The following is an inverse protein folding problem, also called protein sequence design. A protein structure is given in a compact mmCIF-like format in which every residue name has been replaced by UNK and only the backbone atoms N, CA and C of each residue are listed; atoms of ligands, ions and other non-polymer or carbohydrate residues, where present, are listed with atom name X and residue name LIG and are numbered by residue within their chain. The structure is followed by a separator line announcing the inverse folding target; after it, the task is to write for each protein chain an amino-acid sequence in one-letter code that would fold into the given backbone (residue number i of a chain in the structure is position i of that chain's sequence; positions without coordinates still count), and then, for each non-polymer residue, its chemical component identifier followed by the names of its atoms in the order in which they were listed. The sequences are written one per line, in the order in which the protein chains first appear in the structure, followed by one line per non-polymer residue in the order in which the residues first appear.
data_IF_915126208196
#
_entry.id   IF_915126208196
#
_cell.length_a   1.000
_cell.length_b   1.000
_cell.length_c   1.000
_cell.angle_alpha   90.00
_cell.angle_beta   90.00
_cell.angle_gamma   90.00
#
_symmetry.space_group_name_H-M   'P 1'
#
loop_
_entity.id
_entity.type
_entity.pdbx_description
1 polymer ?
#
# COMPACT_ATOMS: atom_id res chain seq x y z
N UNK A 1 10.87 -25.82 -12.64
CA UNK A 1 9.80 -25.42 -12.83
C UNK A 1 9.15 -25.16 -11.72
N UNK A 2 9.29 -24.42 -10.79
CA UNK A 2 9.06 -23.94 -9.61
C UNK A 2 9.66 -22.58 -9.68
N UNK A 3 11.03 -22.29 -9.99
CA UNK A 3 11.42 -21.41 -10.22
C UNK A 3 11.30 -20.17 -11.38
N UNK A 4 10.17 -20.90 -12.26
CA UNK A 4 9.64 -20.04 -13.10
C UNK A 4 8.46 -19.24 -12.93
N UNK A 5 7.90 -20.27 -12.16
CA UNK A 5 6.00 -19.58 -11.23
C UNK A 5 6.55 -18.32 -10.37
N UNK A 6 8.08 -18.82 -9.96
CA UNK A 6 7.86 -17.40 -8.65
C UNK A 6 8.18 -15.95 -9.65
N UNK A 7 8.90 -15.91 -10.73
CA UNK A 7 9.29 -15.00 -11.22
C UNK A 7 8.00 -14.39 -12.07
N UNK A 8 7.52 -15.29 -12.72
CA UNK A 8 6.06 -15.00 -13.70
C UNK A 8 5.20 -13.96 -12.47
N UNK A 9 4.74 -15.26 -11.03
CA UNK A 9 4.18 -14.39 -10.42
C UNK A 9 4.47 -13.20 -9.45
N UNK A 10 5.26 -13.12 -9.56
CA UNK A 10 6.26 -11.71 -8.89
C UNK A 10 6.30 -10.28 -10.17
N UNK A 11 6.48 -10.74 -11.19
CA UNK A 11 5.58 -9.41 -11.89
C UNK A 11 4.41 -9.36 -12.08
N UNK A 12 3.44 -10.27 -11.47
CA UNK A 12 2.55 -9.76 -11.32
C UNK A 12 1.87 -9.02 -10.12
N UNK A 13 2.61 -9.06 -9.45
CA UNK A 13 2.61 -8.53 -8.42
C UNK A 13 2.89 -6.81 -8.37
N UNK A 14 4.39 -6.89 -9.10
CA UNK A 14 4.71 -6.03 -9.31
C UNK A 14 4.01 -4.57 -10.32
N UNK A 15 3.25 -5.39 -11.37
CA UNK A 15 2.34 -5.19 -12.34
C UNK A 15 0.99 -4.21 -11.34
N UNK A 16 0.42 -4.97 -10.44
CA UNK A 16 -0.97 -4.52 -9.16
C UNK A 16 -0.07 -3.00 -8.51
N UNK A 17 0.91 -3.14 -8.06
CA UNK A 17 1.51 -2.36 -7.88
C UNK A 17 1.86 -0.92 -8.28
N UNK A 18 2.69 -0.65 -9.65
CA UNK A 18 2.47 -0.05 -10.55
C UNK A 18 0.68 0.74 -11.06
N UNK A 19 0.18 -0.37 -11.12
CA UNK A 19 -1.27 0.02 -11.38
C UNK A 19 -1.38 0.81 -10.53
N UNK A 20 -1.89 0.16 -8.91
CA UNK A 20 -2.39 1.28 -8.07
C UNK A 20 -1.31 2.62 -7.71
N UNK A 21 -0.22 2.48 -8.43
CA UNK A 21 0.44 4.50 -8.05
C UNK A 21 0.25 5.29 -9.36
N UNK A 22 -0.09 4.23 -10.36
CA UNK A 22 -0.58 4.68 -11.50
C UNK A 22 -2.02 5.67 -11.59
N UNK A 23 -2.90 4.55 -11.18
CA UNK A 23 -4.36 5.38 -10.45
C UNK A 23 -3.92 6.58 -8.98
N UNK A 24 -3.31 6.50 -8.34
CA UNK A 24 -3.33 7.60 -7.30
C UNK A 24 -2.92 8.65 -7.98
N UNK A 25 -1.57 8.53 -8.82
CA UNK A 25 -1.05 9.80 -9.74
C UNK A 25 -2.39 10.17 -10.67
N UNK A 26 -2.91 9.43 -11.40
CA UNK A 26 -3.65 9.73 -12.30
C UNK A 26 -5.14 10.54 -11.34
N UNK A 27 -5.77 10.26 -10.22
CA UNK A 27 -6.87 10.35 -9.61
C UNK A 27 -5.65 12.04 -8.60
N UNK A 28 -4.84 12.05 -8.53
CA UNK A 28 -3.67 13.47 -7.95
C UNK A 28 -4.10 14.88 -8.99
N UNK A 29 -4.10 14.35 -10.52
CA UNK A 29 -3.70 15.06 -10.95
C UNK A 29 -5.72 15.38 -11.59
N UNK A 30 -6.58 14.57 -11.56
CA UNK A 30 -7.98 15.13 -11.89
C UNK A 30 -8.11 15.66 -10.65
N UNK A 31 -7.73 15.22 -9.66
CA UNK A 31 -8.53 15.61 -8.30
C UNK A 31 -9.13 17.40 -8.14
N UNK A 32 -8.09 18.32 -8.23
CA UNK A 32 -8.49 19.99 -8.59
C UNK A 32 -9.58 20.17 -9.40
N UNK A 33 -9.68 19.73 -10.73
CA UNK A 33 -11.08 19.38 -11.71
C UNK A 33 -12.32 18.98 -10.54
N UNK A 34 -12.27 17.78 -10.03
CA UNK A 34 -13.07 17.05 -9.71
C UNK A 34 -13.93 17.82 -7.98
N UNK A 35 -13.23 18.75 -7.44
CA UNK A 35 -12.90 19.58 -6.38
C UNK A 35 -13.80 20.69 -7.04
N UNK A 36 -13.17 21.28 -7.84
CA UNK A 36 -13.97 22.98 -8.78
C UNK A 36 -15.59 22.46 -9.57
N UNK A 37 -15.65 21.30 -9.89
CA UNK A 37 -17.03 20.90 -10.24
C UNK A 37 -17.91 20.90 -9.06
N UNK A 38 -17.76 20.37 -8.00
CA UNK A 38 -18.96 20.85 -6.71
C UNK A 38 -18.68 21.96 -6.05
N UNK A 39 -17.30 23.02 -6.04
CA UNK A 39 -17.54 24.28 -5.39
C UNK A 39 -16.64 24.75 -6.36
N UNK A 40 -17.35 26.61 -7.19
CA UNK A 40 -16.62 26.87 -8.55
C UNK A 40 -15.31 27.97 -7.72
N UNK A 41 -15.99 28.28 -6.55
CA UNK A 41 -15.32 28.70 -5.71
C UNK A 41 -14.09 28.49 -4.97
N UNK A 42 -14.00 27.25 -4.66
CA UNK A 42 -12.37 26.68 -4.40
C UNK A 42 -11.43 27.05 -4.99
N UNK A 43 -10.65 27.85 -4.49
CA UNK A 43 -9.52 28.11 -4.41
C UNK A 43 -8.31 27.14 -5.47
N UNK A 44 -7.41 27.34 -6.56
CA UNK A 44 -6.59 26.94 -7.22
C UNK A 44 -6.00 25.82 -5.99
N UNK A 45 -5.52 26.50 -5.27
CA UNK A 45 -4.22 26.25 -3.59
C UNK A 45 -5.04 25.39 -2.44
N UNK A 46 -6.32 25.34 -2.60
CA UNK A 46 -7.30 24.91 -1.56
C UNK A 46 -6.91 23.25 -1.33
N UNK A 47 -6.54 22.15 -2.99
CA UNK A 47 -6.57 21.60 -3.11
C UNK A 47 -5.91 20.82 -1.73
N UNK A 48 -4.96 21.64 -0.87
CA UNK A 48 -3.94 21.03 -0.16
C UNK A 48 -4.14 19.89 0.95
N UNK A 49 -5.23 20.59 1.20
CA UNK A 49 -5.53 19.25 2.53
C UNK A 49 -5.98 17.82 2.15
N UNK A 50 -6.76 17.70 0.93
CA UNK A 50 -6.93 16.45 0.60
C UNK A 50 -6.17 16.20 -0.82
N UNK A 51 -5.38 16.69 -1.55
CA UNK A 51 -4.10 15.89 -1.82
C UNK A 51 -2.70 15.79 -0.94
N UNK A 52 -3.10 16.11 0.24
CA UNK A 52 -1.88 15.93 1.11
C UNK A 52 -2.75 13.94 1.31
N UNK A 53 -3.75 14.35 1.22
CA UNK A 53 -4.34 12.31 1.51
C UNK A 53 -3.56 11.44 0.37
N UNK A 54 -4.06 11.99 -0.81
CA UNK A 54 -3.54 11.32 -1.58
C UNK A 54 -1.84 11.17 -2.05
N UNK A 55 -1.47 12.51 -1.23
CA UNK A 55 0.09 12.15 -1.26
C UNK A 55 0.75 11.15 -0.46
N UNK A 56 0.07 11.12 0.67
CA UNK A 56 0.10 10.03 1.93
C UNK A 56 -0.39 9.10 1.31
N UNK A 57 -1.13 8.23 0.91
CA UNK A 57 -1.18 7.28 -0.13
C UNK A 57 -0.12 6.61 -1.02
N UNK A 58 0.00 7.71 -1.85
CA UNK A 58 1.21 7.80 -2.82
C UNK A 58 2.50 7.65 -2.42
N UNK A 59 2.87 8.08 -0.88
CA UNK A 59 3.65 7.91 -0.14
C UNK A 59 4.43 6.80 0.21
N UNK A 60 2.77 6.31 0.85
CA UNK A 60 2.86 4.44 1.21
C UNK A 60 2.91 3.32 0.09
N UNK A 61 2.46 3.77 -0.54
CA UNK A 61 2.75 2.77 -1.88
C UNK A 61 4.16 2.84 -2.72
N UNK A 62 4.86 3.81 -2.87
CA UNK A 62 6.38 4.03 -2.78
C UNK A 62 7.38 3.41 -1.77
N UNK A 63 6.94 3.43 -0.59
CA UNK A 63 7.63 2.52 0.18
C UNK A 63 7.43 1.51 0.71
N UNK A 64 6.11 0.91 0.72
CA UNK A 64 5.71 -0.45 0.35
C UNK A 64 6.32 -1.13 -1.00
N UNK A 65 6.43 -0.69 -2.24
CA UNK A 65 7.47 -0.72 -2.70
C UNK A 65 8.71 -1.06 -2.85
N UNK A 66 9.36 -0.09 -2.15
CA UNK A 66 10.70 -0.05 -2.19
C UNK A 66 11.03 -1.13 -1.08
N UNK A 67 10.01 -1.24 0.31
CA UNK A 67 10.74 -2.56 0.98
C UNK A 67 10.17 -3.97 0.78
N UNK A 68 9.35 -3.98 -0.51
CA UNK A 68 9.43 -4.94 -1.10
C UNK A 68 10.03 -5.61 -2.22
N UNK A 69 10.98 -4.75 -2.84
CA UNK A 69 12.31 -4.26 -3.88
C UNK A 69 13.06 -5.06 -2.71
N UNK A 70 13.50 -4.44 -1.55
CA UNK A 70 14.54 -4.52 -0.83
C UNK A 70 14.41 -6.12 -0.08
N UNK A 71 13.73 -6.59 0.39
CA UNK A 71 13.19 -7.60 0.71
C UNK A 71 13.54 -8.83 -0.34
N UNK A 72 13.41 -8.79 -1.39
CA UNK A 72 13.53 -9.43 -2.15
C UNK A 72 15.50 -9.77 -2.48
N UNK A 73 15.57 -8.75 -2.49
CA UNK A 73 17.01 -7.88 -2.94
C UNK A 73 17.77 -8.65 -2.10
N UNK A 74 17.78 -8.55 -0.62
CA UNK A 74 18.49 -8.59 0.86
C UNK A 74 18.05 -10.23 1.22
N UNK A 75 16.63 -10.85 1.00
CA UNK A 75 16.21 -11.58 1.88
C UNK A 75 15.33 -12.60 0.81
N UNK A 76 15.66 -12.96 -0.74
CA UNK A 76 15.13 -14.31 -1.37
C UNK A 76 14.49 -15.11 -1.09
N UNK A 77 14.78 -15.72 0.16
CA UNK A 77 14.36 -16.64 0.69
C UNK A 77 12.88 -16.36 1.71
N UNK A 78 13.25 -15.03 2.18
CA UNK A 78 12.16 -14.62 2.76
C UNK A 78 10.98 -14.03 2.19
N UNK A 79 11.08 -13.21 1.25
CA UNK A 79 10.19 -13.18 -0.14
C UNK A 79 9.46 -14.95 -0.85
N UNK A 80 10.36 -15.63 -0.69
CA UNK A 80 9.79 -17.16 -0.86
C UNK A 80 8.96 -17.46 0.11
N UNK A 81 9.23 -17.61 1.33
CA UNK A 81 8.38 -18.25 2.56
C UNK A 81 7.51 -17.49 2.59
N UNK A 82 7.18 -15.64 2.78
CA UNK A 82 5.79 -15.06 2.51
C UNK A 82 4.71 -15.86 1.33
N UNK A 83 5.45 -16.03 0.45
CA UNK A 83 4.40 -16.58 -0.64
C UNK A 83 3.88 -17.83 -0.84
N UNK A 84 4.65 -18.73 -0.64
CA UNK A 84 4.13 -19.88 -0.91
C UNK A 84 3.49 -20.79 0.91
N UNK A 85 4.35 -20.21 1.67
CA UNK A 85 4.35 -20.88 3.18
C UNK A 85 3.33 -20.30 4.14
N UNK A 86 3.50 -18.98 4.08
CA UNK A 86 2.74 -18.06 4.83
C UNK A 86 1.30 -18.36 5.31
N UNK A 87 0.56 -18.48 4.07
CA UNK A 87 -1.17 -18.55 4.09
C UNK A 87 -1.03 -20.44 4.90
N UNK A 88 -0.31 -21.15 4.35
CA UNK A 88 -0.23 -22.26 5.03
C UNK A 88 -0.38 -22.35 6.14
N UNK A 89 0.73 -21.60 6.75
CA UNK A 89 1.10 -21.80 8.27
C UNK A 89 0.41 -21.09 9.06
N UNK A 90 -0.76 -19.93 8.46
CA UNK A 90 -1.16 -19.21 9.15
C UNK A 90 -2.57 -20.03 9.55
N UNK A 91 -2.80 -20.93 7.86
CA UNK A 91 -4.33 -21.76 8.61
C UNK A 91 -3.69 -22.21 10.02
N UNK A 92 -2.90 -23.17 10.19
CA UNK A 92 -2.50 -23.68 11.03
C UNK A 92 -2.30 -23.01 12.73
N UNK A 93 -2.57 -21.85 12.34
CA UNK A 93 -2.35 -21.31 13.96
C UNK A 93 -3.98 -21.24 14.52
N UNK A 94 -3.28 -21.24 15.62
CA UNK A 94 -4.85 -21.30 17.10
C UNK A 94 -5.29 -20.51 16.37
N UNK A 95 -7.08 -19.88 17.07
CA UNK A 95 -7.50 -19.08 16.81
C UNK A 95 -7.55 -17.93 17.77
N UNK A 96 -7.13 -17.95 18.60
CA UNK A 96 -6.47 -16.77 19.51
C UNK A 96 -5.16 -15.73 18.41
N UNK A 97 -4.36 -17.11 18.37
CA UNK A 97 -3.18 -16.33 17.54
C UNK A 97 -3.43 -15.67 16.54
N UNK A 98 -4.82 -15.78 15.34
CA UNK A 98 -5.12 -15.31 14.52
C UNK A 98 -5.76 -13.72 14.85
N UNK A 99 -6.24 -14.50 15.69
CA UNK A 99 -7.08 -12.74 16.24
C UNK A 99 -6.22 -11.68 16.64
N UNK A 100 -5.39 -12.37 17.72
CA UNK A 100 -3.93 -11.36 17.94
C UNK A 100 -3.21 -10.44 15.99
N UNK A 101 -3.19 -11.30 15.65
CA UNK A 101 -2.33 -10.93 14.07
C UNK A 101 -3.40 -9.90 13.39
N UNK A 102 -4.67 -10.46 13.36
CA UNK A 102 -5.41 -9.81 12.72
C UNK A 102 -5.91 -8.27 13.18
N UNK A 103 -5.90 -8.06 15.07
CA UNK A 103 -5.67 -6.84 15.60
C UNK A 103 -4.31 -6.07 15.98
N UNK A 104 -3.39 -6.74 15.36
CA UNK A 104 -2.07 -6.20 15.16
C UNK A 104 -2.23 -5.75 14.00
N UNK A 105 -2.26 -6.23 12.92
CA UNK A 105 -2.22 -5.80 11.51
C UNK A 105 -3.25 -4.16 11.46
N UNK A 106 -4.61 -4.62 12.02
CA UNK A 106 -5.84 -3.34 12.03
C UNK A 106 -4.98 -1.57 12.89
N UNK A 107 -4.40 -2.67 14.38
CA UNK A 107 -3.46 -1.46 15.06
C UNK A 107 -2.54 -0.87 14.43
N UNK A 108 -1.69 -1.52 13.56
CA UNK A 108 -0.86 -0.87 12.73
C UNK A 108 -1.17 0.08 11.58
N UNK A 109 -2.76 0.01 10.93
CA UNK A 109 -3.19 0.99 9.71
C UNK A 109 -3.75 2.33 10.14
N UNK A 110 -4.20 1.81 11.62
CA UNK A 110 -4.77 2.98 12.94
C UNK A 110 -3.83 3.83 12.89
N UNK A 111 -2.19 3.49 13.23
CA UNK A 111 -1.04 3.80 14.01
C UNK A 111 -0.61 4.91 12.59
N UNK A 112 -0.82 3.86 11.58
CA UNK A 112 -0.17 4.67 10.18
C UNK A 112 -0.68 5.98 9.71
N UNK A 113 -2.54 5.46 10.12
CA UNK A 113 -3.13 6.82 9.35
C UNK A 113 -3.08 7.87 10.40
N UNK A 114 -2.69 7.85 11.68
CA UNK A 114 -2.92 8.78 12.68
C UNK A 114 -1.19 9.48 12.49
N UNK A 115 -0.25 8.36 11.63
CA UNK A 115 1.11 9.00 11.59
C UNK A 115 0.69 10.02 10.54
N UNK A 116 0.30 9.95 9.56
CA UNK A 116 -0.18 10.51 7.84
C UNK A 116 -1.03 11.72 8.67
N UNK A 117 -1.82 11.62 9.50
CA UNK A 117 -2.54 12.57 9.70
C UNK A 117 -1.98 13.96 10.51
N UNK A 118 -1.08 13.29 11.69
CA UNK A 118 0.05 14.56 12.31
C UNK A 118 0.97 14.86 11.27
N UNK A 119 1.64 13.98 10.14
CA UNK A 119 2.33 14.58 9.07
C UNK A 119 1.66 16.07 8.27
N UNK A 120 0.50 15.86 8.12
CA UNK A 120 -0.62 16.95 7.29
C UNK A 120 -0.76 18.06 8.44
N UNK A 121 -0.94 17.88 9.52
CA UNK A 121 -1.26 18.81 10.61
C UNK A 121 0.40 20.16 10.52
#
# INVERSE_FOLDING_TARGET
MEYLKTIFSAGQILRKEYLGIGLVLLLFAIFPQLVRSFDESAAPIDPGALSAILMAVLAMLIFKLSTWWLIRTIWPLFATYSKYHFETNFKSLQSWQKVIIFLGFYCSLLFAFILILIAII
#
